data_IF_520853172621
#
_entry.id   IF_520853172621
#
_cell.length_a   1.000
_cell.length_b   1.000
_cell.length_c   1.000
_cell.angle_alpha   90.00
_cell.angle_beta   90.00
_cell.angle_gamma   90.00
#
_symmetry.space_group_name_H-M   'P 1'
#
loop_
_entity.id
_entity.type
_entity.pdbx_description
1 polymer ?
#
# COMPACT_ATOMS: atom_id res chain seq x y z
N UNK A 1 -2.31 -3.56 1.62
CA UNK A 1 -1.26 -2.06 1.45
C UNK A 1 -1.92 -0.90 2.16
N UNK A 2 -3.17 -0.20 2.02
CA UNK A 2 -3.52 0.63 3.02
C UNK A 2 -3.55 0.39 4.10
N UNK A 3 -4.27 -1.47 4.92
CA UNK A 3 -4.43 -1.84 6.44
C UNK A 3 -2.77 -1.44 6.84
N UNK A 4 -1.73 -1.63 6.18
CA UNK A 4 -0.18 -1.10 7.06
C UNK A 4 -0.02 -0.11 7.18
N UNK A 5 -1.07 1.30 6.21
CA UNK A 5 -0.26 2.34 6.05
C UNK A 5 -1.00 3.30 7.67
N UNK A 6 -2.47 2.54 7.44
CA UNK A 6 -3.53 2.80 9.41
C UNK A 6 -2.60 2.11 10.18
N UNK A 7 -2.14 0.62 10.45
CA UNK A 7 -1.38 0.05 11.17
C UNK A 7 -0.25 0.91 11.71
N UNK A 8 0.32 1.75 10.64
CA UNK A 8 1.81 2.24 11.29
C UNK A 8 1.35 3.99 11.29
N UNK A 9 0.16 4.56 11.53
CA UNK A 9 -0.44 5.76 11.55
C UNK A 9 -0.62 5.09 13.55
N UNK A 10 -1.50 4.35 13.38
CA UNK A 10 -1.97 3.68 15.00
C UNK A 10 -0.73 3.78 15.83
N UNK A 11 0.08 2.75 15.10
CA UNK A 11 1.53 2.85 15.94
C UNK A 11 2.06 4.13 16.26
N UNK A 12 2.09 5.27 15.60
CA UNK A 12 2.57 6.54 15.53
C UNK A 12 4.24 6.58 14.92
N UNK A 13 4.44 5.64 13.99
CA UNK A 13 5.41 5.40 13.48
C UNK A 13 5.71 6.51 12.65
N UNK A 14 6.86 7.24 12.73
CA UNK A 14 7.54 8.26 11.75
C UNK A 14 7.92 7.43 10.07
N UNK A 15 8.09 6.14 10.18
CA UNK A 15 7.63 5.90 8.84
C UNK A 15 8.04 4.15 8.70
N UNK A 16 7.32 3.89 7.51
CA UNK A 16 7.06 2.06 6.80
C UNK A 16 7.39 1.77 5.54
N UNK A 17 7.90 0.54 5.99
CA UNK A 17 8.58 0.10 4.31
C UNK A 17 7.32 -1.40 3.98
N UNK A 18 6.97 -0.98 3.11
CA UNK A 18 5.16 -2.01 2.66
C UNK A 18 6.30 -2.88 1.07
N UNK A 19 6.13 -3.82 1.32
CA UNK A 19 6.64 -4.89 0.64
C UNK A 19 5.11 -5.72 -0.19
N UNK A 20 4.65 -5.28 -1.29
CA UNK A 20 3.86 -5.97 -1.78
C UNK A 20 4.32 -6.97 -3.02
N UNK A 21 3.31 -8.23 -3.11
CA UNK A 21 3.51 -8.98 -4.30
C UNK A 21 2.43 -8.02 -5.52
N UNK A 22 1.98 -7.06 -5.35
CA UNK A 22 1.39 -6.63 -6.61
C UNK A 22 1.64 -5.86 -7.11
N UNK A 23 2.21 -5.97 -8.36
CA UNK A 23 3.21 -5.16 -9.48
C UNK A 23 2.33 -3.99 -9.89
N UNK A 24 0.98 -4.15 -9.40
CA UNK A 24 0.43 -3.23 -10.22
C UNK A 24 -0.14 -1.82 -9.07
N UNK A 25 -0.16 -2.47 -8.03
CA UNK A 25 -1.05 -1.70 -6.87
C UNK A 25 0.90 -0.95 -6.70
N UNK A 26 1.15 -1.70 -6.64
CA UNK A 26 2.49 -0.75 -6.33
C UNK A 26 3.28 0.42 -7.17
N UNK A 27 3.02 0.18 -8.52
CA UNK A 27 3.19 1.28 -9.84
C UNK A 27 2.34 2.08 -9.63
N UNK A 28 1.07 1.82 -9.01
CA UNK A 28 0.22 2.78 -8.98
C UNK A 28 0.02 3.78 -7.85
N UNK A 29 0.77 3.20 -7.16
CA UNK A 29 0.73 4.52 -5.57
C UNK A 29 2.40 4.80 -6.01
N UNK A 30 3.47 4.02 -6.58
CA UNK A 30 4.93 5.36 -6.80
C UNK A 30 4.54 5.96 -8.53
N UNK A 31 4.01 5.47 -8.92
CA UNK A 31 3.98 6.30 -10.12
C UNK A 31 3.14 7.53 -10.98
N UNK A 32 3.25 8.44 -11.28
CA UNK A 32 2.61 9.62 -11.71
C UNK A 32 1.16 9.51 -12.11
N UNK A 33 0.24 9.97 -11.40
CA UNK A 33 -1.32 10.27 -11.22
C UNK A 33 -2.70 9.04 -12.56
N UNK A 34 -1.16 9.66 -13.83
CA UNK A 34 -1.90 9.58 -15.64
C UNK A 34 -2.09 8.25 -15.55
N UNK A 35 -0.93 7.17 -14.89
CA UNK A 35 -0.92 5.98 -15.32
C UNK A 35 -1.73 4.65 -14.56
N UNK A 36 -2.84 5.27 -13.69
CA UNK A 36 -3.13 4.47 -12.65
C UNK A 36 -4.19 3.90 -13.38
N UNK A 37 -4.39 2.41 -13.45
CA UNK A 37 -5.86 2.13 -13.92
C UNK A 37 -7.43 2.45 -13.05
N UNK A 38 -7.72 2.27 -13.48
CA UNK A 38 -9.87 3.01 -12.97
C UNK A 38 -10.20 1.98 -11.54
N UNK A 39 -9.89 0.66 -11.92
CA UNK A 39 -9.95 -0.20 -11.19
C UNK A 39 -9.60 -0.14 -9.94
N UNK A 40 -8.55 0.81 -9.60
CA UNK A 40 -7.55 1.07 -8.29
C UNK A 40 -7.32 2.23 -7.86
N UNK A 41 -7.84 3.49 -8.44
CA UNK A 41 -8.09 5.01 -8.65
C UNK A 41 -8.44 5.38 -7.42
N UNK A 42 -9.40 5.00 -6.77
CA UNK A 42 -9.64 5.32 -5.82
C UNK A 42 -9.21 5.18 -4.83
N UNK A 43 -8.66 3.58 -4.56
CA UNK A 43 -7.73 2.82 -3.36
C UNK A 43 -6.58 3.77 -3.48
N UNK A 44 -6.11 3.86 -4.92
CA UNK A 44 -4.80 5.45 -4.75
C UNK A 44 -4.54 6.31 -4.26
N UNK A 45 -5.64 6.96 -5.23
CA UNK A 45 -6.48 8.38 -4.20
C UNK A 45 -6.16 8.54 -2.78
N UNK A 46 -6.76 7.28 -1.75
CA UNK A 46 -7.18 7.20 -0.51
C UNK A 46 -5.71 6.89 0.05
N UNK A 47 -5.24 6.35 -0.48
CA UNK A 47 -3.72 6.00 0.26
C UNK A 47 -2.78 7.21 -0.12
N UNK A 48 -2.89 7.99 -1.19
CA UNK A 48 -1.84 9.21 -1.36
C UNK A 48 -2.72 10.01 -0.67
N UNK A 49 -3.88 10.73 -0.41
CA UNK A 49 -4.34 11.57 0.74
C UNK A 49 -3.86 10.89 2.12
N UNK A 50 -4.23 9.45 2.29
CA UNK A 50 -3.78 9.32 3.48
C UNK A 50 -1.98 9.58 3.81
N UNK A 51 -1.29 9.38 3.25
CA UNK A 51 0.07 9.79 3.21
C UNK A 51 0.57 10.91 3.50
N UNK A 52 -0.22 12.41 1.95
CA UNK A 52 0.07 14.05 2.32
C UNK A 52 -0.62 14.47 3.89
N UNK A 53 -1.57 13.38 4.27
CA UNK A 53 -2.03 14.48 5.27
C UNK A 53 -1.15 13.35 6.45
N UNK A 54 -0.58 12.84 6.65
CA UNK A 54 0.15 12.32 8.04
C UNK A 54 1.62 13.05 7.71
N UNK A 55 2.12 12.21 8.90
CA UNK A 55 3.70 12.57 8.87
C UNK A 55 4.72 11.08 8.62
N UNK A 56 4.10 10.34 8.35
CA UNK A 56 4.35 8.77 8.34
C UNK A 56 4.96 8.66 6.72
N UNK A 57 6.24 8.50 6.81
CA UNK A 57 6.88 8.23 5.72
C UNK A 57 7.38 6.51 5.03
N UNK A 58 6.03 6.18 3.98
CA UNK A 58 5.85 5.02 3.05
C UNK A 58 6.79 5.00 1.99
N UNK A 59 7.30 3.56 1.98
CA UNK A 59 8.06 3.43 1.15
C UNK A 59 7.28 1.90 0.53
N UNK A 60 7.37 1.81 -1.01
CA UNK A 60 6.57 0.33 -1.41
C UNK A 60 7.46 -0.47 -2.37
N UNK A 61 7.78 -1.20 -1.82
CA UNK A 61 8.32 -2.07 -2.86
C UNK A 61 7.57 -3.41 -3.39
N UNK A 62 7.94 -3.75 -4.48
CA UNK A 62 7.60 -5.20 -5.12
C UNK A 62 8.32 -6.20 -4.86
N UNK A 63 7.79 -7.25 -4.57
CA UNK A 63 8.40 -8.35 -4.22
C UNK A 63 7.77 -9.62 -4.49
N UNK A 64 8.46 -10.58 -5.07
CA UNK A 64 8.27 -11.69 -5.65
C UNK A 64 6.65 -12.56 -4.34
N UNK A 65 5.91 -13.05 -4.68
CA UNK A 65 4.62 -13.79 -3.91
C UNK A 65 4.97 -14.74 -3.13
N UNK A 66 6.28 -15.74 -3.21
CA UNK A 66 7.12 -16.59 -2.68
C UNK A 66 7.35 -16.12 -1.20
N UNK A 67 7.63 -14.32 -1.51
CA UNK A 67 8.30 -13.88 -0.23
C UNK A 67 7.16 -13.44 0.64
N UNK A 68 6.09 -13.58 -0.19
CA UNK A 68 4.76 -12.42 0.56
C UNK A 68 3.64 -13.40 1.25
N UNK A 69 4.40 -14.83 1.83
CA UNK A 69 3.19 -15.85 2.12
C UNK A 69 2.74 -15.95 3.20
N UNK A 70 3.29 -14.77 4.27
CA UNK A 70 2.94 -14.47 5.69
C UNK A 70 1.39 -13.46 5.84
N UNK A 71 1.44 -12.92 4.27
CA UNK A 71 0.54 -12.04 4.12
C UNK A 71 -0.63 -12.38 3.51
N UNK A 72 -0.09 -13.54 2.61
CA UNK A 72 -1.48 -14.33 2.19
C UNK A 72 -2.21 -15.11 3.09
N UNK A 73 -1.35 -15.97 4.00
CA UNK A 73 -2.18 -16.51 5.06
C UNK A 73 -2.75 -15.80 5.88
N UNK A 74 -2.65 -14.50 6.04
CA UNK A 74 -3.60 -13.68 6.94
C UNK A 74 -4.73 -12.96 6.18
N UNK A 75 -4.46 -12.55 5.07
CA UNK A 75 -5.46 -12.25 4.10
C UNK A 75 -6.81 -12.86 4.33
N UNK A 76 -7.90 -12.32 4.73
CA UNK A 76 -9.57 -12.98 5.16
C UNK A 76 -10.10 -11.81 4.15
N UNK A 77 -10.68 -12.87 2.69
CA UNK A 77 -11.57 -11.71 1.89
C UNK A 77 -12.39 -11.05 2.79
N UNK A 78 -12.75 -9.92 2.37
CA UNK A 78 -14.16 -9.27 2.97
C UNK A 78 -15.29 -9.60 1.72
N UNK A 79 -16.14 -10.40 2.62
CA UNK A 79 -17.57 -10.60 2.16
C UNK A 79 -18.36 -9.58 1.77
#
# INVERSE_FOLDING_TARGET
>A
MELAIEVGLEMNLSSVFIESDSQVGVKSVTTIPNSVPWEVASVVEHITNLLVSSSLDAYFVWIPRTCNNAAQFLWVPSS
#
